data_IF_099677501439
#
_entry.id   IF_099677501439
#
_cell.length_a   1.000
_cell.length_b   1.000
_cell.length_c   1.000
_cell.angle_alpha   90.00
_cell.angle_beta   90.00
_cell.angle_gamma   90.00
#
_symmetry.space_group_name_H-M   'P 1'
#
loop_
_entity.id
_entity.type
_entity.pdbx_description
1 polymer ?
#
# COMPACT_ATOMS: atom_id res chain seq x y z
N UNK A 1 -16.10 -5.28 30.06
CA UNK A 1 -15.28 -5.12 30.04
C UNK A 1 -14.28 -5.46 28.91
N UNK A 2 -14.04 -7.09 28.63
CA UNK A 2 -13.62 -7.44 27.77
C UNK A 2 -13.65 -7.34 26.27
N UNK A 3 -15.04 -7.00 26.14
CA UNK A 3 -15.29 -6.72 24.67
C UNK A 3 -15.15 -5.14 24.06
N UNK A 4 -14.61 -4.78 25.43
CA UNK A 4 -14.25 -3.07 24.70
C UNK A 4 -12.10 -3.34 24.79
N UNK A 5 -11.74 -4.33 25.14
CA UNK A 5 -10.27 -4.84 24.66
C UNK A 5 -10.27 -4.93 23.47
N UNK A 6 -10.88 -6.53 23.51
CA UNK A 6 -11.29 -6.38 21.93
C UNK A 6 -11.48 -6.31 20.89
N UNK A 7 -12.33 -5.56 20.96
CA UNK A 7 -12.78 -3.89 20.13
C UNK A 7 -11.43 -2.91 19.38
N UNK A 8 -11.04 -2.91 20.34
CA UNK A 8 -9.41 -2.39 20.16
C UNK A 8 -8.39 -2.58 19.38
N UNK A 9 -8.37 -4.34 19.95
CA UNK A 9 -7.57 -5.11 18.88
C UNK A 9 -7.65 -4.91 18.03
N UNK A 10 -9.06 -5.52 17.19
CA UNK A 10 -9.83 -5.74 16.29
C UNK A 10 -9.50 -4.32 15.61
N UNK A 11 -9.49 -3.28 15.67
CA UNK A 11 -9.01 -1.59 15.34
C UNK A 11 -8.34 -1.85 14.65
N UNK A 12 -6.81 -2.13 15.95
CA UNK A 12 -5.58 -2.35 15.52
C UNK A 12 -4.99 -3.12 14.50
N UNK A 13 -6.22 -4.46 14.46
CA UNK A 13 -5.48 -5.14 13.29
C UNK A 13 -6.22 -4.81 11.76
N UNK A 14 -7.05 -3.49 12.18
CA UNK A 14 -7.54 -3.03 10.70
C UNK A 14 -6.34 -2.27 9.52
N UNK A 15 -4.83 -1.77 10.40
CA UNK A 15 -4.16 -0.94 9.44
C UNK A 15 -2.85 -1.50 9.11
N UNK A 16 -3.24 -2.99 9.45
CA UNK A 16 -1.66 -3.87 8.70
C UNK A 16 -2.69 -4.89 8.01
N UNK A 17 -2.31 -5.04 6.62
CA UNK A 17 -2.64 -6.31 5.98
C UNK A 17 -1.26 -6.79 5.45
N UNK A 18 -1.27 -7.94 6.02
CA UNK A 18 -0.51 -9.03 5.69
C UNK A 18 -0.30 -9.69 4.22
N UNK A 19 1.07 -9.63 3.41
CA UNK A 19 0.70 -10.33 2.31
C UNK A 19 0.72 -12.11 2.81
N UNK A 20 0.23 -12.43 1.65
CA UNK A 20 -0.08 -13.94 1.34
C UNK A 20 1.08 -14.24 0.94
N UNK A 21 1.99 -14.93 1.94
CA UNK A 21 3.24 -15.67 1.08
C UNK A 21 3.07 -17.19 1.59
N UNK A 22 3.67 -17.67 0.87
CA UNK A 22 4.08 -19.44 0.92
C UNK A 22 4.48 -19.55 2.65
N UNK A 23 3.55 -20.40 3.17
CA UNK A 23 4.16 -21.02 5.05
C UNK A 23 4.10 -19.36 5.65
N UNK A 24 3.18 -19.76 6.59
CA UNK A 24 3.47 -19.11 7.66
C UNK A 24 3.81 -17.95 7.81
N UNK A 25 5.09 -17.43 7.43
CA UNK A 25 5.98 -16.75 7.89
C UNK A 25 5.39 -15.24 6.93
N UNK A 26 4.47 -14.24 7.04
CA UNK A 26 4.37 -13.13 6.98
C UNK A 26 5.55 -12.13 7.26
N UNK A 27 6.44 -12.25 6.26
CA UNK A 27 7.91 -11.80 6.15
C UNK A 27 7.36 -10.29 5.74
N UNK A 28 6.77 -10.35 4.74
CA UNK A 28 5.94 -8.61 4.48
C UNK A 28 4.92 -8.45 4.62
N UNK A 29 4.39 -7.13 4.68
CA UNK A 29 2.96 -6.47 5.17
C UNK A 29 2.58 -5.17 4.60
N UNK A 30 1.72 -5.11 4.40
CA UNK A 30 1.34 -3.26 3.97
C UNK A 30 0.68 -2.82 5.39
N UNK A 31 1.09 -1.66 5.79
CA UNK A 31 0.64 -0.51 6.82
C UNK A 31 0.10 0.70 6.56
N UNK A 32 -1.13 0.66 6.35
CA UNK A 32 -2.20 2.21 6.25
C UNK A 32 -1.60 3.07 7.22
N UNK A 33 -0.95 4.02 6.27
CA UNK A 33 -0.31 5.25 7.20
C UNK A 33 -0.91 6.23 6.55
N UNK A 34 -0.50 7.67 7.23
CA UNK A 34 -0.73 8.73 6.47
C UNK A 34 0.59 9.69 5.43
N UNK A 35 -0.08 10.09 4.51
CA UNK A 35 0.55 10.89 3.06
C UNK A 35 1.72 11.33 3.84
N UNK A 36 1.27 12.32 4.99
CA UNK A 36 2.28 13.09 6.37
C UNK A 36 3.14 12.24 6.22
N UNK A 37 3.23 11.18 6.32
CA UNK A 37 4.35 9.70 7.26
C UNK A 37 5.40 9.72 6.01
N UNK A 38 5.14 10.20 4.49
CA UNK A 38 6.23 10.50 3.71
C UNK A 38 7.10 11.61 3.92
N UNK A 39 8.26 10.96 4.05
CA UNK A 39 9.23 12.36 4.16
C UNK A 39 9.86 12.45 2.67
N UNK A 40 9.70 14.59 2.73
CA UNK A 40 9.74 15.16 1.37
C UNK A 40 8.57 14.63 0.32
N UNK A 41 7.29 14.65 1.00
CA UNK A 41 6.03 14.31 0.07
C UNK A 41 6.00 15.76 -0.80
N UNK A 42 6.44 16.32 -1.07
CA UNK A 42 6.55 17.55 -2.19
C UNK A 42 6.02 17.26 -3.11
N UNK A 43 6.17 16.14 -4.03
CA UNK A 43 5.84 15.86 -5.47
C UNK A 43 4.49 15.99 -5.30
N UNK A 44 3.46 15.48 -3.96
CA UNK A 44 2.17 15.24 -3.91
C UNK A 44 1.54 16.88 -3.49
N UNK A 45 2.09 17.54 -3.21
CA UNK A 45 1.98 19.00 -2.78
C UNK A 45 1.76 19.97 -3.70
N UNK A 46 3.01 19.85 -4.60
CA UNK A 46 3.81 20.79 -5.76
C UNK A 46 3.27 20.44 -7.45
N UNK A 47 2.49 19.19 -7.03
CA UNK A 47 2.21 18.67 -8.23
C UNK A 47 -0.09 19.10 -8.54
N UNK A 48 -0.28 19.18 -9.87
CA UNK A 48 -1.32 19.76 -9.75
C UNK A 48 -2.31 18.28 -9.77
N UNK A 49 -3.95 18.09 -9.05
CA UNK A 49 -4.21 17.69 -8.97
C UNK A 49 -5.10 16.43 -9.47
N UNK A 50 -5.67 17.19 -10.94
CA UNK A 50 -5.79 16.50 -11.91
C UNK A 50 -4.83 15.31 -12.31
N UNK A 51 -3.50 16.02 -12.25
CA UNK A 51 -2.05 15.28 -12.77
C UNK A 51 -2.12 13.59 -11.71
N UNK A 52 -2.48 13.64 -10.66
CA UNK A 52 -2.84 12.92 -9.33
C UNK A 52 -4.04 11.75 -9.21
N UNK A 53 -4.90 12.08 -9.76
CA UNK A 53 -6.44 11.88 -9.34
C UNK A 53 -6.56 10.70 -10.16
N UNK A 54 -6.95 9.41 -9.05
CA UNK A 54 -7.28 8.06 -9.88
C UNK A 54 -6.03 7.11 -10.39
N UNK A 55 -4.35 7.92 -9.64
CA UNK A 55 -3.38 7.57 -10.06
C UNK A 55 -2.75 6.56 -8.73
N UNK A 56 -1.82 5.52 -8.92
CA UNK A 56 -0.95 4.96 -7.17
C UNK A 56 0.30 5.03 -7.98
N UNK A 57 1.05 5.70 -7.46
CA UNK A 57 2.11 5.51 -7.24
C UNK A 57 3.23 4.95 -5.94
N UNK A 58 4.54 4.60 -6.95
CA UNK A 58 5.55 3.67 -5.79
C UNK A 58 6.31 4.80 -5.43
N UNK A 59 6.18 5.06 -4.40
CA UNK A 59 7.45 6.07 -3.18
C UNK A 59 8.57 5.41 -2.85
N UNK A 60 9.85 5.75 -3.62
CA UNK A 60 10.69 4.65 -2.44
C UNK A 60 12.01 5.94 -1.63
N UNK A 61 12.52 5.71 -0.59
CA UNK A 61 13.46 6.33 -0.24
C UNK A 61 14.44 5.36 0.25
N UNK A 62 15.77 5.69 0.75
CA UNK A 62 16.35 5.23 0.64
C UNK A 62 16.16 3.82 1.87
N UNK A 63 15.29 3.98 2.69
CA UNK A 63 14.94 2.70 3.59
C UNK A 63 13.60 2.26 3.30
N UNK A 64 12.82 3.33 3.23
CA UNK A 64 11.60 2.63 2.88
C UNK A 64 10.80 2.53 1.52
N UNK A 65 9.67 1.89 1.24
CA UNK A 65 8.83 1.64 0.03
C UNK A 65 7.28 1.96 0.46
N UNK A 66 6.33 2.96 -0.31
CA UNK A 66 5.33 3.36 -0.28
C UNK A 66 4.66 3.58 -1.45
N UNK A 67 3.33 2.51 -1.37
CA UNK A 67 2.27 2.75 -2.12
C UNK A 67 1.05 3.98 -2.06
N UNK A 68 0.91 5.18 -2.74
CA UNK A 68 -0.15 5.76 -2.66
C UNK A 68 -1.26 5.73 -3.94
N UNK A 69 -2.07 5.54 -3.54
CA UNK A 69 -3.61 5.87 -4.29
C UNK A 69 -4.18 6.60 -4.07
N UNK A 70 -3.72 7.62 -5.31
CA UNK A 70 -4.20 9.06 -4.64
C UNK A 70 -5.67 8.72 -5.50
N UNK A 71 -6.69 9.04 -4.64
CA UNK A 71 -8.13 9.43 -4.71
C UNK A 71 -8.67 8.48 -6.13
N UNK A 72 -7.97 7.43 -5.59
CA UNK A 72 -8.38 6.23 -6.53
C UNK A 72 -9.72 5.67 -5.89
N UNK A 73 -10.17 4.29 -6.95
CA UNK A 73 -11.33 4.08 -7.09
C UNK A 73 -10.91 2.89 -6.31
N UNK A 74 -10.46 2.45 -5.56
CA UNK A 74 -10.18 1.17 -4.65
C UNK A 74 -11.04 0.56 -3.42
N UNK A 75 -10.89 -0.66 -3.31
CA UNK A 75 -11.81 -1.18 -1.92
C UNK A 75 -11.04 -1.40 -0.91
N UNK A 76 -10.25 -0.59 0.03
CA UNK A 76 -9.60 -0.50 1.08
C UNK A 76 -9.68 -1.78 1.76
N UNK A 77 -10.98 -2.48 2.19
CA UNK A 77 -10.76 -3.63 2.64
C UNK A 77 -10.75 -4.94 1.80
N UNK A 78 -9.92 -4.89 0.58
CA UNK A 78 -10.30 -6.20 0.18
C UNK A 78 -8.49 -6.18 -1.04
N UNK A 79 -7.95 -4.99 -0.19
CA UNK A 79 -6.07 -4.73 -1.10
C UNK A 79 -5.29 -6.18 -0.01
N UNK A 80 -4.56 -6.87 -0.75
CA UNK A 80 -3.86 -7.79 -0.39
C UNK A 80 -2.81 -8.16 -0.93
N UNK A 81 -1.55 -8.59 -0.48
CA UNK A 81 -0.16 -8.90 -1.19
C UNK A 81 0.76 -9.66 -0.92
N UNK A 82 0.91 -10.83 -2.05
CA UNK A 82 1.98 -11.91 -2.11
C UNK A 82 2.98 -11.44 -2.70
N UNK A 83 3.54 -12.38 -2.51
CA UNK A 83 5.79 -12.52 -3.43
C UNK A 83 5.39 -13.65 -3.92
N UNK A 84 5.78 -13.81 -4.91
CA UNK A 84 6.08 -14.56 -6.23
C UNK A 84 6.90 -14.58 -6.94
N UNK A 85 8.05 -15.78 -7.26
CA UNK A 85 9.36 -15.50 -7.93
C UNK A 85 9.88 -14.03 -7.96
N UNK A 86 10.10 -13.95 -6.57
CA UNK A 86 10.67 -12.55 -6.17
C UNK A 86 10.04 -11.37 -6.50
N UNK A 87 8.91 -11.30 -6.65
CA UNK A 87 7.92 -10.10 -7.46
C UNK A 87 6.57 -10.18 -6.08
N UNK A 88 6.63 -8.72 -5.33
CA UNK A 88 5.98 -8.02 -4.77
C UNK A 88 4.01 -7.65 -5.25
N UNK A 89 3.67 -8.87 -5.15
CA UNK A 89 2.37 -8.41 -5.88
C UNK A 89 0.98 -7.80 -5.18
N UNK A 90 0.64 -6.52 -5.26
CA UNK A 90 -0.17 -5.82 -4.59
C UNK A 90 -1.30 -5.77 -5.51
N UNK A 91 -2.16 -6.61 -4.34
CA UNK A 91 -3.69 -6.83 -5.20
C UNK A 91 -5.04 -5.91 -4.79
N UNK A 92 -5.17 -5.50 -5.71
CA UNK A 92 -6.50 -4.45 -5.58
C UNK A 92 -8.15 -4.62 -6.30
N UNK A 93 -8.80 -3.98 -5.59
CA UNK A 93 -10.12 -4.02 -6.33
C UNK A 93 -11.00 -2.84 -6.58
N UNK A 94 -11.92 -2.75 -7.90
CA UNK A 94 -12.50 -1.22 -7.40
C UNK A 94 -13.48 -1.12 -6.71
N UNK A 95 -13.64 0.09 -6.31
CA UNK A 95 -14.77 0.28 -5.33
C UNK A 95 -15.67 0.91 -5.80
N UNK A 96 -17.16 1.26 -5.49
CA UNK A 96 -17.81 2.15 -5.98
C UNK A 96 -17.38 4.02 -5.60
N UNK A 97 -16.35 3.91 -4.60
CA UNK A 97 -16.89 5.20 -3.97
C UNK A 97 -14.60 5.84 -4.79
N UNK A 98 -14.81 6.59 -4.94
CA UNK A 98 -13.09 7.01 -5.06
C UNK A 98 -12.93 8.44 -4.89
N UNK A 99 -13.20 8.75 -3.12
CA UNK A 99 -13.23 10.08 -2.74
C UNK A 99 -11.76 10.18 -1.72
N UNK A 100 -11.04 8.96 -1.43
CA UNK A 100 -9.93 9.01 -0.92
C UNK A 100 -8.59 8.95 -1.74
N UNK A 101 -7.69 9.42 -0.09
CA UNK A 101 -6.59 8.61 -0.52
C UNK A 101 -5.93 7.93 0.48
N UNK A 102 -5.21 6.22 -0.23
CA UNK A 102 -4.58 5.66 0.72
C UNK A 102 -3.34 5.26 0.30
N UNK A 103 -2.64 5.12 1.67
CA UNK A 103 -1.11 5.15 1.46
C UNK A 103 -0.72 3.77 2.61
N UNK A 104 -0.12 3.29 1.76
CA UNK A 104 0.50 2.10 2.76
C UNK A 104 2.41 1.53 2.40
N UNK A 105 2.85 1.62 3.86
CA UNK A 105 4.17 1.30 3.50
C UNK A 105 4.40 0.35 3.65
N UNK A 106 5.37 -0.59 3.10
CA UNK A 106 5.74 -1.81 2.93
C UNK A 106 6.60 -2.20 4.37
N UNK A 107 6.09 -3.05 4.72
CA UNK A 107 6.66 -3.39 5.92
C UNK A 107 7.68 -4.93 5.93
N UNK A 108 8.75 -4.85 5.91
CA UNK A 108 9.43 -6.03 5.68
C UNK A 108 10.03 -6.74 7.07
N UNK A 109 9.63 -7.35 7.68
CA UNK A 109 9.79 -7.82 8.96
C UNK A 109 11.31 -8.95 9.33
N UNK A 110 11.63 -8.99 8.22
CA UNK A 110 12.74 -10.02 7.54
C UNK A 110 13.47 -9.37 6.88
N UNK A 111 14.31 -10.22 5.77
CA UNK A 111 15.03 -9.42 4.87
C UNK A 111 14.11 -9.64 3.79
N UNK A 112 14.21 -8.65 2.85
CA UNK A 112 13.58 -8.40 1.65
C UNK A 112 13.70 -9.78 0.93
N UNK A 113 12.22 -10.34 0.00
CA UNK A 113 12.35 -11.39 -0.46
C UNK A 113 11.87 -11.39 -1.82
N UNK A 114 11.75 -9.89 -2.47
CA UNK A 114 11.09 -9.81 -3.86
C UNK A 114 12.45 -8.90 -4.14
N UNK A 115 12.35 -8.67 -5.51
CA UNK A 115 13.09 -7.31 -6.65
C UNK A 115 12.57 -6.45 -6.88
N UNK A 116 11.04 -6.45 -7.41
CA UNK A 116 9.86 -6.02 -8.15
C UNK A 116 8.43 -5.84 -7.33
N UNK A 117 8.45 -4.69 -7.43
CA UNK A 117 6.11 -4.42 -7.22
C UNK A 117 5.67 -4.23 -8.57
N UNK A 118 4.65 -5.46 -7.97
CA UNK A 118 3.29 -5.15 -9.55
C UNK A 118 2.22 -4.80 -8.48
N UNK A 119 1.12 -3.88 -9.34
CA UNK A 119 0.34 -4.01 -9.20
C UNK A 119 -1.08 -4.46 -9.78
N UNK A 120 -1.76 -5.21 -9.43
CA UNK A 120 -2.52 -5.80 -9.81
C UNK A 120 -3.99 -5.22 -9.59
N UNK A 121 -4.61 -4.70 -10.46
CA UNK A 121 -6.23 -4.33 -9.64
C UNK A 121 -6.92 -5.46 -10.79
N UNK A 122 -7.97 -5.47 -10.01
CA UNK A 122 -9.41 -6.65 -10.52
C UNK A 122 -8.71 -7.46 -11.56
N UNK A 123 -7.71 -8.33 -11.01
CA UNK A 123 -7.29 -9.53 -11.62
C UNK A 123 -5.95 -8.65 -12.82
N UNK A 124 -6.08 -7.93 -13.11
CA UNK A 124 -5.02 -7.13 -14.47
C UNK A 124 -3.72 -6.96 -13.49
N UNK A 125 -2.58 -6.79 -14.32
CA UNK A 125 -1.60 -6.03 -13.89
C UNK A 125 -1.77 -4.34 -14.41
N UNK A 126 -1.39 -3.38 -13.77
CA UNK A 126 -1.31 -2.07 -14.14
C UNK A 126 -0.37 -1.38 -13.21
N UNK A 127 0.68 -0.57 -14.79
CA UNK A 127 1.72 0.22 -14.16
C UNK A 127 1.55 1.20 -13.27
N UNK A 128 2.27 1.13 -12.18
CA UNK A 128 2.45 2.80 -11.65
C UNK A 128 2.61 3.55 -12.32
N UNK A 129 1.87 4.95 -12.18
CA UNK A 129 1.50 5.80 -13.06
C UNK A 129 3.09 6.88 -12.86
N UNK A 130 4.20 6.94 -12.18
CA UNK A 130 5.21 7.17 -11.72
C UNK A 130 6.00 6.18 -10.50
N UNK A 131 7.34 5.85 -10.49
CA UNK A 131 8.31 5.60 -9.36
C UNK A 131 8.59 6.75 -9.28
N UNK A 132 8.50 7.64 -7.55
CA UNK A 132 9.26 8.68 -6.85
C UNK A 132 10.04 8.44 -5.90
N UNK A 133 11.26 8.75 -6.33
CA UNK A 133 12.60 8.09 -5.20
C UNK A 133 12.99 9.47 -4.50
N UNK A 134 12.58 9.85 -3.25
CA UNK A 134 12.88 10.75 -2.22
C UNK A 134 14.19 10.99 -1.22
N UNK A 135 14.53 11.53 -0.87
CA UNK A 135 15.66 11.61 0.00
C UNK A 135 15.73 12.69 1.04
#
# INVERSE_FOLDING_TARGET
KFSKIIGIFILMGIFLVGCNSNLDKKSTSLKEVNISSIKDNNYFTTTPKEELVNKAFLVENSSDQYIVFYKMNIDKENISCDVKNSILQINVKTSGNAENTYVYKIINSKEKNYESINLIKDGEEVAFSSVINVD
#
